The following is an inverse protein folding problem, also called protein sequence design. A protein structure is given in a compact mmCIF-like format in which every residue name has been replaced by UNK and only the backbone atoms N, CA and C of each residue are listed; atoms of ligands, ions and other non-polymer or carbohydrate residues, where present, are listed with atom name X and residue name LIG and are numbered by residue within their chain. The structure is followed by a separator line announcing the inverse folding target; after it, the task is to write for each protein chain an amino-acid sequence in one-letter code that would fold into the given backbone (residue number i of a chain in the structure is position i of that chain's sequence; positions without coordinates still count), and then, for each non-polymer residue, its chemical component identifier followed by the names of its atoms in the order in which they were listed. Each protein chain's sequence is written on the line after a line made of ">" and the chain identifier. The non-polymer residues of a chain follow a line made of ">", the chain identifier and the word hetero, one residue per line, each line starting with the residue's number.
data_IF_813441303813
#
_entry.id   IF_813441303813
#
_cell.length_a   1.000
_cell.length_b   1.000
_cell.length_c   1.000
_cell.angle_alpha   90.00
_cell.angle_beta   90.00
_cell.angle_gamma   90.00
#
_symmetry.space_group_name_H-M   'P 1'
#
loop_
_entity.id
_entity.type
_entity.pdbx_description
1 polymer ?
#
# COMPACT_ATOMS: atom_id res chain seq x y z
N UNK A 1 -45.94 -43.90 -52.88
CA UNK A 1 -47.35 -43.48 -52.31
C UNK A 1 -47.11 -43.47 -50.73
N UNK A 2 -47.33 -43.01 -50.07
CA UNK A 2 -47.70 -41.27 -49.83
C UNK A 2 -46.89 -40.21 -48.65
N UNK A 3 -47.54 -39.12 -49.33
CA UNK A 3 -46.91 -38.06 -48.72
C UNK A 3 -47.30 -37.73 -46.92
N UNK A 4 -46.98 -37.82 -46.37
CA UNK A 4 -47.54 -36.98 -44.61
C UNK A 4 -47.13 -35.67 -44.64
N UNK A 5 -48.07 -35.29 -44.38
CA UNK A 5 -48.04 -33.76 -44.24
C UNK A 5 -48.12 -33.50 -42.67
N UNK A 6 -46.87 -32.68 -42.30
CA UNK A 6 -46.77 -32.15 -40.89
C UNK A 6 -48.04 -31.46 -40.48
N UNK A 7 -49.19 -31.69 -39.39
CA UNK A 7 -49.78 -30.39 -38.59
C UNK A 7 -49.51 -29.41 -37.53
N UNK A 8 -49.41 -28.23 -38.21
CA UNK A 8 -49.45 -27.30 -37.07
C UNK A 8 -50.07 -27.50 -35.91
N UNK A 9 -49.50 -27.29 -34.88
CA UNK A 9 -49.66 -27.51 -33.26
C UNK A 9 -50.40 -25.79 -33.04
N UNK A 10 -51.43 -26.17 -32.38
CA UNK A 10 -52.91 -25.32 -32.03
C UNK A 10 -52.32 -23.86 -31.04
N UNK A 11 -51.98 -22.88 -31.07
CA UNK A 11 -51.85 -21.93 -30.48
C UNK A 11 -52.65 -21.95 -28.95
N UNK A 12 -51.92 -21.12 -27.77
CA UNK A 12 -52.84 -21.77 -26.65
C UNK A 12 -53.66 -20.30 -26.99
N UNK A 13 -55.02 -20.94 -26.11
CA UNK A 13 -56.62 -20.29 -26.46
C UNK A 13 -56.56 -18.92 -25.78
N UNK A 14 -55.94 -18.13 -24.89
CA UNK A 14 -56.00 -16.98 -24.96
C UNK A 14 -55.60 -15.75 -25.38
N UNK A 15 -54.73 -16.48 -26.20
CA UNK A 15 -54.02 -15.21 -27.27
C UNK A 15 -55.15 -14.97 -28.49
N UNK A 16 -55.45 -16.33 -28.72
CA UNK A 16 -56.88 -15.85 -30.03
C UNK A 16 -58.41 -15.04 -29.71
N UNK A 17 -58.58 -14.78 -28.30
CA UNK A 17 -59.48 -14.50 -27.63
C UNK A 17 -59.41 -13.20 -27.76
N UNK A 18 -58.34 -12.43 -27.19
CA UNK A 18 -57.79 -11.02 -27.13
C UNK A 18 -57.47 -10.40 -28.29
N UNK A 19 -56.94 -10.90 -29.77
CA UNK A 19 -56.33 -10.71 -30.74
C UNK A 19 -57.83 -10.53 -31.80
N UNK A 20 -59.10 -11.56 -31.49
CA UNK A 20 -60.26 -11.70 -31.66
C UNK A 20 -61.06 -10.19 -31.05
N UNK A 21 -60.82 -9.92 -30.31
CA UNK A 21 -62.00 -9.11 -29.01
C UNK A 21 -61.72 -7.41 -29.84
N UNK A 22 -59.81 -7.70 -30.18
CA UNK A 22 -59.60 -6.11 -30.53
C UNK A 22 -59.74 -6.31 -32.19
N UNK A 23 -59.72 -7.12 -33.00
CA UNK A 23 -60.35 -7.40 -34.16
C UNK A 23 -61.99 -6.98 -34.84
N UNK A 24 -63.01 -7.18 -33.48
CA UNK A 24 -63.76 -7.33 -33.85
C UNK A 24 -64.93 -6.04 -33.61
N UNK A 25 -64.04 -4.77 -32.93
CA UNK A 25 -65.07 -3.36 -32.45
C UNK A 25 -64.65 -2.51 -33.63
N UNK A 26 -63.80 -2.39 -34.53
CA UNK A 26 -63.31 -2.06 -35.41
C UNK A 26 -64.41 -1.77 -37.36
N UNK A 27 -64.67 -1.24 -37.79
CA UNK A 27 -65.58 -0.50 -38.64
C UNK A 27 -64.69 -0.01 -39.90
N UNK A 28 -65.36 -0.08 -41.20
CA UNK A 28 -64.67 0.44 -42.26
C UNK A 28 -63.75 1.17 -42.14
N UNK A 29 -63.48 2.23 -41.09
CA UNK A 29 -62.56 3.49 -40.63
C UNK A 29 -61.52 2.67 -39.55
N UNK A 30 -61.19 1.32 -39.75
CA UNK A 30 -60.29 0.95 -38.63
C UNK A 30 -58.61 1.31 -39.07
N UNK A 31 -58.42 1.62 -40.08
CA UNK A 31 -57.15 2.00 -40.11
C UNK A 31 -56.48 2.55 -39.41
N UNK A 32 -56.83 4.23 -39.21
CA UNK A 32 -56.59 5.10 -38.17
C UNK A 32 -56.87 4.71 -36.76
N UNK A 33 -57.89 3.67 -36.36
CA UNK A 33 -57.74 3.43 -35.25
C UNK A 33 -56.87 2.68 -34.80
N UNK A 34 -56.66 0.94 -35.84
CA UNK A 34 -55.66 0.28 -35.26
C UNK A 34 -54.52 0.98 -35.57
N UNK A 35 -54.01 2.19 -35.68
CA UNK A 35 -52.49 2.84 -36.66
C UNK A 35 -52.61 3.57 -34.66
N UNK A 36 -53.49 4.29 -33.91
CA UNK A 36 -53.60 4.64 -32.95
C UNK A 36 -53.29 3.56 -31.62
N UNK A 37 -53.75 2.54 -31.83
CA UNK A 37 -53.73 1.61 -31.15
C UNK A 37 -52.31 0.95 -30.89
N UNK A 38 -51.79 0.96 -32.20
CA UNK A 38 -50.26 0.42 -32.66
C UNK A 38 -49.20 0.99 -31.89
N UNK A 39 -49.31 2.59 -32.26
CA UNK A 39 -48.88 3.52 -32.02
C UNK A 39 -48.70 3.67 -30.72
N UNK A 40 -50.22 3.60 -29.67
CA UNK A 40 -49.87 3.74 -28.36
C UNK A 40 -49.20 2.77 -27.38
N UNK A 41 -49.81 1.13 -27.76
CA UNK A 41 -48.75 0.39 -27.19
C UNK A 41 -47.27 0.25 -27.51
N UNK A 42 -46.79 0.61 -28.58
CA UNK A 42 -45.34 1.10 -28.73
C UNK A 42 -45.16 2.21 -27.97
N UNK A 43 -45.73 3.14 -27.70
CA UNK A 43 -45.27 4.51 -26.73
C UNK A 43 -45.66 4.18 -25.19
N UNK A 44 -45.81 3.15 -24.94
CA UNK A 44 -46.51 2.38 -23.74
C UNK A 44 -44.98 1.45 -23.28
N UNK A 45 -44.54 0.89 -24.57
CA UNK A 45 -43.55 0.04 -24.14
C UNK A 45 -41.90 0.92 -24.20
N UNK A 46 -42.20 1.94 -24.96
CA UNK A 46 -40.89 2.58 -25.08
C UNK A 46 -40.72 3.34 -23.44
N UNK A 47 -41.93 3.71 -22.85
CA UNK A 47 -42.00 4.94 -21.89
C UNK A 47 -41.40 3.45 -20.56
N UNK A 48 -42.34 2.25 -20.58
CA UNK A 48 -42.22 1.08 -19.77
C UNK A 48 -40.09 0.93 -20.07
N UNK A 49 -39.83 0.81 -21.05
CA UNK A 49 -38.32 0.86 -21.24
C UNK A 49 -37.43 2.03 -20.41
N UNK A 50 -37.73 3.36 -21.04
CA UNK A 50 -37.31 4.40 -20.21
C UNK A 50 -37.10 4.18 -18.59
N UNK A 51 -38.05 3.74 -18.03
CA UNK A 51 -38.47 4.06 -16.33
C UNK A 51 -37.96 2.91 -16.04
N UNK A 52 -37.35 1.82 -16.76
CA UNK A 52 -36.58 0.70 -16.61
C UNK A 52 -35.39 0.90 -16.66
N UNK A 53 -34.60 1.26 -17.70
CA UNK A 53 -33.58 1.48 -17.39
C UNK A 53 -32.78 2.69 -16.64
N UNK A 54 -33.73 3.66 -16.88
CA UNK A 54 -33.63 4.81 -15.41
C UNK A 54 -33.60 4.31 -13.82
N UNK A 55 -33.96 3.39 -13.70
CA UNK A 55 -34.28 2.34 -12.36
C UNK A 55 -32.92 2.09 -12.37
N UNK A 56 -32.44 1.24 -13.48
CA UNK A 56 -30.87 0.41 -13.70
C UNK A 56 -30.31 1.84 -13.17
N UNK A 57 -29.73 2.75 -14.44
CA UNK A 57 -29.29 4.07 -13.91
C UNK A 57 -29.24 4.13 -12.52
N UNK A 58 -30.10 4.27 -11.98
CA UNK A 58 -30.08 4.91 -10.40
C UNK A 58 -28.97 3.45 -9.64
N UNK A 59 -29.80 2.50 -9.71
CA UNK A 59 -29.13 1.60 -8.92
C UNK A 59 -27.55 1.08 -9.17
N UNK A 60 -27.21 0.82 -10.40
CA UNK A 60 -25.78 1.01 -10.91
C UNK A 60 -25.13 2.38 -10.73
N UNK A 61 -25.28 3.22 -10.19
CA UNK A 61 -24.54 4.28 -9.21
C UNK A 61 -24.68 4.42 -8.37
N UNK A 62 -25.39 4.03 -7.25
CA UNK A 62 -25.25 3.43 -5.96
C UNK A 62 -24.36 2.30 -5.33
N UNK A 63 -24.50 0.90 -6.50
CA UNK A 63 -23.59 0.00 -6.42
C UNK A 63 -22.05 0.75 -6.65
N UNK A 64 -21.78 1.88 -7.70
CA UNK A 64 -20.34 2.48 -7.14
C UNK A 64 -19.97 2.81 -6.72
N UNK A 65 -20.77 3.70 -6.10
CA UNK A 65 -20.66 4.53 -4.60
C UNK A 65 -20.67 3.61 -3.74
N UNK A 66 -20.85 2.58 -3.23
CA UNK A 66 -20.84 1.61 -2.15
C UNK A 66 -19.70 0.80 -2.88
N UNK A 67 -18.57 0.78 -3.63
CA UNK A 67 -18.14 0.03 -3.70
C UNK A 67 -15.95 0.85 -4.43
N UNK A 68 -16.30 2.10 -4.42
CA UNK A 68 -15.88 3.15 -4.71
C UNK A 68 -15.03 3.89 -3.40
N UNK A 69 -13.79 3.81 -3.10
CA UNK A 69 -13.73 4.57 -1.50
C UNK A 69 -12.70 5.96 -2.29
N UNK A 70 -11.94 5.87 -3.41
CA UNK A 70 -11.29 7.26 -3.24
C UNK A 70 -11.66 7.61 -4.86
N UNK A 71 -11.79 9.08 -4.98
CA UNK A 71 -12.74 9.53 -6.60
C UNK A 71 -11.83 10.00 -7.02
N UNK A 72 -10.84 11.20 -5.92
CA UNK A 72 -9.91 12.34 -6.41
C UNK A 72 -8.56 11.61 -5.57
N UNK A 73 -7.96 10.89 -6.47
CA UNK A 73 -6.45 10.19 -5.75
C UNK A 73 -5.30 11.14 -5.97
N UNK A 74 -5.47 12.38 -6.42
CA UNK A 74 -4.35 13.31 -6.87
C UNK A 74 -4.91 14.92 -6.49
N UNK A 75 -4.41 15.49 -5.48
CA UNK A 75 -4.82 17.14 -5.48
C UNK A 75 -3.71 18.15 -6.36
N UNK A 76 -4.14 19.48 -6.47
CA UNK A 76 -3.45 20.39 -6.68
C UNK A 76 -3.88 21.44 -5.89
N UNK A 77 -3.05 22.45 -4.48
CA UNK A 77 -3.77 23.46 -3.78
C UNK A 77 -3.81 24.43 -5.38
N UNK A 78 -4.99 25.07 -4.97
CA UNK A 78 -5.27 26.56 -5.97
C UNK A 78 -4.34 27.67 -5.98
N UNK A 79 -4.16 27.55 -4.53
CA UNK A 79 -2.99 28.86 -4.32
C UNK A 79 -1.75 29.15 -4.22
N UNK A 80 -0.93 27.88 -3.74
CA UNK A 80 0.30 27.37 -3.23
C UNK A 80 0.32 26.78 -4.72
N UNK A 81 -0.08 26.13 -5.46
CA UNK A 81 0.36 24.99 -6.36
C UNK A 81 0.74 23.72 -6.36
N UNK A 82 0.83 24.00 -4.54
CA UNK A 82 1.55 22.50 -3.89
C UNK A 82 0.46 21.19 -4.39
N UNK A 83 0.81 20.30 -5.03
CA UNK A 83 0.38 18.68 -5.18
C UNK A 83 0.44 17.89 -4.36
N UNK A 84 -0.45 16.70 -4.14
CA UNK A 84 -0.31 15.29 -3.34
C UNK A 84 -1.17 14.63 -3.74
N UNK A 85 -1.41 13.32 -2.76
CA UNK A 85 -2.36 12.20 -3.15
C UNK A 85 -2.76 12.08 -2.65
N UNK A 86 -4.15 11.24 -2.21
CA UNK A 86 -4.83 10.38 -1.28
C UNK A 86 -4.41 9.07 -1.28
N UNK A 87 -3.57 8.62 -0.28
CA UNK A 87 -3.04 7.38 0.41
C UNK A 87 -4.32 6.18 0.57
N UNK A 88 -5.40 6.30 1.63
CA UNK A 88 -6.26 6.14 1.76
C UNK A 88 -7.14 6.89 2.62
N UNK A 89 -8.63 6.59 2.71
CA UNK A 89 -9.29 6.86 3.32
C UNK A 89 -10.41 5.63 3.96
N UNK A 90 -11.47 6.11 5.30
CA UNK A 90 -12.00 5.02 5.51
C UNK A 90 -12.65 4.84 6.87
N UNK A 91 -13.72 3.97 7.63
CA UNK A 91 -14.79 4.17 8.77
C UNK A 91 -13.86 3.20 9.48
N UNK A 92 -14.69 3.08 10.84
CA UNK A 92 -14.71 2.25 11.74
C UNK A 92 -15.92 0.99 11.01
N UNK A 93 -15.97 0.27 12.09
CA UNK A 93 -17.48 -1.05 11.97
C UNK A 93 -18.60 -0.07 12.45
N UNK A 94 -18.47 1.05 13.19
CA UNK A 94 -19.56 1.90 13.85
C UNK A 94 -19.81 2.72 12.43
N UNK A 95 -19.12 2.87 11.63
CA UNK A 95 -19.02 4.16 10.65
C UNK A 95 -19.10 5.67 11.49
N UNK A 96 -19.07 5.47 12.67
CA UNK A 96 -18.91 6.61 13.26
C UNK A 96 -17.79 7.71 13.38
N UNK A 97 -16.23 7.26 13.07
CA UNK A 97 -14.99 7.57 13.00
C UNK A 97 -15.24 7.45 11.36
N UNK A 98 -14.24 8.78 10.62
CA UNK A 98 -13.74 8.43 9.25
C UNK A 98 -12.49 8.99 9.19
N UNK A 99 -11.48 8.72 8.17
CA UNK A 99 -10.25 9.23 8.00
C UNK A 99 -10.51 9.43 6.73
N UNK A 100 -9.28 10.26 6.09
CA UNK A 100 -8.75 10.45 4.99
C UNK A 100 -7.18 10.83 5.42
N UNK A 101 -6.39 9.73 4.64
CA UNK A 101 -4.48 9.99 4.78
C UNK A 101 -4.64 10.79 3.40
N UNK A 102 -3.82 12.06 3.58
CA UNK A 102 -3.19 12.48 2.48
C UNK A 102 -1.66 12.48 2.51
N UNK A 103 -0.61 12.13 1.47
CA UNK A 103 0.01 12.97 1.04
C UNK A 103 0.85 13.82 0.41
N UNK A 104 1.37 15.11 0.77
CA UNK A 104 2.29 16.38 -0.09
C UNK A 104 3.58 15.76 -0.43
N UNK A 105 3.65 16.01 -1.87
CA UNK A 105 4.82 15.67 -2.69
C UNK A 105 5.97 16.54 -2.21
N UNK A 106 5.84 17.87 -1.98
CA UNK A 106 6.78 18.82 -1.13
C UNK A 106 6.23 19.58 -0.15
N UNK A 107 6.37 19.01 1.53
CA UNK A 107 6.17 19.83 2.77
C UNK A 107 6.42 20.24 2.55
N UNK A 108 7.62 21.57 2.20
CA UNK A 108 8.41 22.40 2.42
C UNK A 108 7.38 23.35 1.36
N UNK A 109 6.38 23.30 0.49
CA UNK A 109 5.40 24.16 0.31
C UNK A 109 4.04 24.22 1.10
N UNK A 110 4.01 23.96 2.02
CA UNK A 110 2.65 23.47 3.23
C UNK A 110 2.99 24.09 4.74
N UNK A 111 2.19 24.70 5.13
CA UNK A 111 2.68 25.09 6.68
C UNK A 111 1.84 23.75 7.19
N UNK A 112 2.88 23.17 8.22
CA UNK A 112 3.16 21.67 8.97
C UNK A 112 2.33 22.40 10.14
N UNK A 113 1.61 23.70 10.96
CA UNK A 113 1.13 24.07 11.62
C UNK A 113 -0.17 23.94 11.70
N UNK A 114 -0.95 22.92 12.29
CA UNK A 114 -2.21 22.44 12.12
C UNK A 114 -3.61 23.86 12.30
N UNK A 115 -2.67 24.78 13.12
CA UNK A 115 -4.17 25.61 13.23
C UNK A 115 -4.32 27.11 12.27
N UNK A 116 -3.39 26.74 11.17
CA UNK A 116 -3.35 27.13 10.02
C UNK A 116 -3.92 26.31 9.00
N UNK A 117 -4.54 25.58 9.30
CA UNK A 117 -5.71 24.75 8.67
C UNK A 117 -7.32 25.25 8.78
N UNK A 118 -8.00 25.18 8.09
CA UNK A 118 -9.32 24.63 8.20
C UNK A 118 -9.88 23.87 7.32
N UNK A 119 -10.87 23.02 7.97
CA UNK A 119 -11.29 21.26 7.61
C UNK A 119 -12.94 21.98 7.03
N UNK A 120 -13.81 22.13 5.63
CA UNK A 120 -14.99 22.10 5.04
C UNK A 120 -15.12 21.01 4.42
N UNK A 121 -16.68 20.29 5.19
CA UNK A 121 -17.07 19.11 4.36
C UNK A 121 -18.18 20.16 3.62
N UNK A 122 -18.24 19.65 2.49
CA UNK A 122 -19.48 19.82 1.43
C UNK A 122 -19.68 18.62 0.55
N UNK A 123 -20.80 18.14 0.02
CA UNK A 123 -21.07 17.01 -0.59
C UNK A 123 -20.22 17.70 -1.84
N UNK A 124 -19.94 16.11 -2.38
CA UNK A 124 -19.71 16.15 -3.83
C UNK A 124 -20.81 16.09 -4.86
N UNK A 125 -20.68 16.68 -5.86
CA UNK A 125 -21.64 16.90 -6.94
C UNK A 125 -21.92 15.46 -7.80
N UNK A 126 -21.71 14.10 -7.02
CA UNK A 126 -21.38 13.00 -7.88
C UNK A 126 -22.88 12.72 -7.61
N UNK A 127 -23.22 11.98 -8.93
CA UNK A 127 -24.59 11.26 -9.00
C UNK A 127 -24.68 9.86 -7.99
N UNK A 128 -25.98 9.87 -7.75
CA UNK A 128 -26.23 9.18 -6.46
C UNK A 128 -25.63 9.85 -4.76
N UNK A 129 -25.39 10.68 -4.85
CA UNK A 129 -25.41 11.29 -3.63
C UNK A 129 -26.59 11.68 -3.11
N UNK A 130 -26.93 11.32 -1.58
CA UNK A 130 -28.49 12.34 -1.35
C UNK A 130 -28.48 13.79 -1.18
N UNK A 131 -29.84 14.25 -1.00
CA UNK A 131 -30.39 15.22 -1.21
C UNK A 131 -30.84 16.25 0.57
N UNK A 132 -30.67 15.60 1.53
CA UNK A 132 -30.43 15.36 3.02
C UNK A 132 -29.34 15.84 3.24
N UNK A 133 -29.24 16.91 4.75
CA UNK A 133 -27.96 17.40 5.29
C UNK A 133 -27.50 16.65 5.82
N UNK A 134 -26.08 16.35 5.80
CA UNK A 134 -24.90 15.28 6.19
C UNK A 134 -24.91 15.53 8.04
N UNK A 135 -24.58 14.04 8.45
CA UNK A 135 -24.29 13.98 9.86
C UNK A 135 -23.37 15.37 10.07
N UNK A 136 -23.08 16.02 10.98
CA UNK A 136 -22.59 17.18 11.74
C UNK A 136 -21.33 16.14 12.49
N UNK A 137 -20.11 16.32 11.65
CA UNK A 137 -18.67 15.70 12.62
C UNK A 137 -17.98 16.55 12.63
N UNK A 138 -16.58 16.29 13.65
CA UNK A 138 -16.31 17.23 14.10
C UNK A 138 -14.87 16.43 13.53
N UNK A 139 -13.54 17.49 13.24
CA UNK A 139 -12.76 17.28 12.13
C UNK A 139 -11.44 17.70 13.22
N UNK A 140 -10.37 16.55 13.10
CA UNK A 140 -9.08 16.56 13.60
C UNK A 140 -8.11 16.62 12.37
N UNK A 141 -7.51 17.25 12.01
CA UNK A 141 -6.25 17.62 11.61
C UNK A 141 -4.46 17.06 12.65
N UNK A 142 -3.82 16.28 11.92
CA UNK A 142 -2.72 16.28 12.43
C UNK A 142 -1.73 15.90 11.48
N UNK A 143 -0.46 16.58 11.05
CA UNK A 143 0.23 16.17 10.36
C UNK A 143 1.55 15.99 11.19
N UNK A 144 2.44 15.05 10.57
CA UNK A 144 3.58 14.35 10.56
C UNK A 144 4.97 14.40 10.29
N UNK A 145 5.15 15.70 11.29
CA UNK A 145 6.66 16.40 10.78
C UNK A 145 6.52 16.89 8.87
N UNK A 146 7.96 16.76 8.49
CA UNK A 146 8.65 16.56 7.48
C UNK A 146 8.18 15.56 6.63
N UNK A 147 7.52 14.04 6.98
CA UNK A 147 6.80 13.31 5.97
C UNK A 147 5.64 13.79 4.73
N UNK A 148 5.61 14.55 4.79
CA UNK A 148 4.11 14.95 4.23
C UNK A 148 3.27 14.80 4.29
N UNK A 149 3.13 13.48 5.12
CA UNK A 149 1.43 12.94 5.42
C UNK A 149 0.70 13.65 6.50
N UNK A 150 -0.50 14.09 6.21
CA UNK A 150 -1.42 15.16 6.76
C UNK A 150 -2.99 13.98 6.94
N UNK A 151 -2.94 13.63 8.22
CA UNK A 151 -4.24 13.09 8.75
C UNK A 151 -5.45 13.55 9.19
N UNK A 152 -6.71 13.58 8.05
CA UNK A 152 -7.75 14.36 8.70
C UNK A 152 -8.32 13.32 9.22
N UNK A 153 -8.90 12.99 10.76
CA UNK A 153 -10.22 12.29 11.14
C UNK A 153 -11.48 13.18 11.13
N UNK A 154 -12.80 12.58 11.42
CA UNK A 154 -14.05 12.70 11.15
C UNK A 154 -14.85 11.97 12.27
N UNK A 155 -15.32 12.79 13.14
CA UNK A 155 -15.89 12.22 14.04
C UNK A 155 -17.66 12.52 14.22
N UNK A 156 -18.65 11.49 14.36
CA UNK A 156 -19.72 12.14 14.36
C UNK A 156 -20.77 12.63 15.18
N UNK A 157 -21.07 14.18 15.67
CA UNK A 157 -21.16 13.93 16.75
C UNK A 157 -22.54 13.51 17.21
N UNK A 158 -23.45 12.83 17.00
CA UNK A 158 -24.71 12.66 16.93
C UNK A 158 -24.88 11.18 17.18
N UNK A 159 -23.88 10.22 16.82
CA UNK A 159 -23.71 8.58 17.03
C UNK A 159 -24.18 8.57 15.93
N UNK A 160 -24.90 9.04 14.78
CA UNK A 160 -25.06 9.01 13.38
C UNK A 160 -24.01 8.19 12.74
N UNK A 161 -23.99 6.80 11.92
CA UNK A 161 -22.93 6.82 11.16
C UNK A 161 -22.91 7.75 9.92
N UNK A 162 -21.79 7.83 9.20
CA UNK A 162 -21.70 8.51 8.55
C UNK A 162 -22.60 7.78 6.75
N UNK A 163 -23.20 8.51 5.68
CA UNK A 163 -23.56 7.59 4.95
C UNK A 163 -22.91 7.27 3.96
N UNK A 164 -23.11 6.39 3.15
CA UNK A 164 -22.53 6.17 1.91
C UNK A 164 -22.45 7.32 0.96
N UNK A 165 -21.93 7.90 0.60
CA UNK A 165 -22.07 9.03 0.00
C UNK A 165 -20.19 9.30 -0.20
N UNK A 166 -20.77 10.43 -1.10
CA UNK A 166 -18.95 11.48 -1.84
C UNK A 166 -19.47 12.15 -1.04
N UNK A 167 -18.41 12.33 -0.23
CA UNK A 167 -18.02 13.53 0.69
C UNK A 167 -16.92 14.52 0.12
N UNK A 168 -16.79 15.63 -0.21
CA UNK A 168 -16.05 16.75 -0.52
C UNK A 168 -15.15 17.28 0.67
N UNK A 169 -14.00 16.70 1.04
CA UNK A 169 -13.04 17.14 2.28
C UNK A 169 -12.39 18.05 1.26
N UNK A 170 -12.54 19.43 1.79
CA UNK A 170 -11.55 20.47 1.69
C UNK A 170 -10.74 20.93 2.68
N UNK A 171 -9.24 20.95 2.48
CA UNK A 171 -8.31 21.93 3.41
C UNK A 171 -7.97 23.29 3.16
N UNK A 172 -8.23 24.01 3.96
CA UNK A 172 -8.07 25.59 3.62
C UNK A 172 -6.63 26.11 4.44
N UNK A 173 -5.93 26.49 3.52
CA UNK A 173 -5.00 27.09 4.81
C UNK A 173 -5.26 28.48 4.79
N UNK A 174 -4.75 28.94 5.84
CA UNK A 174 -4.77 30.72 6.07
C UNK A 174 -3.24 31.17 5.87
N UNK A 175 -2.79 29.72 5.71
CA UNK A 175 -0.77 30.50 5.66
C UNK A 175 -0.75 29.97 4.00
N UNK A 176 0.09 31.18 3.12
CA UNK A 176 0.55 31.10 1.86
C UNK A 176 2.09 30.39 1.88
N UNK A 177 2.79 29.52 1.26
CA UNK A 177 4.04 30.05 1.37
C UNK A 177 4.44 29.61 -0.49
N UNK A 178 4.70 31.25 -0.65
CA UNK A 178 4.92 30.82 -2.35
C UNK A 178 6.04 30.51 -2.29
N UNK A 179 6.98 30.11 -3.15
CA UNK A 179 8.07 29.67 -3.65
C UNK A 179 9.27 30.67 -3.47
N UNK A 180 10.28 30.02 -3.12
CA UNK A 180 11.71 30.48 -2.75
C UNK A 180 12.47 31.05 -1.54
N UNK A 181 10.92 32.10 -0.65
CA UNK A 181 12.18 32.74 0.47
C UNK A 181 11.74 32.11 1.79
N UNK A 182 10.58 31.65 1.95
CA UNK A 182 10.48 30.37 3.30
C UNK A 182 9.72 31.23 3.79
N UNK A 183 8.84 32.66 3.56
CA UNK A 183 8.09 33.78 4.08
C UNK A 183 6.77 32.86 4.08
N UNK A 184 6.00 32.79 4.76
CA UNK A 184 4.42 32.69 5.31
C UNK A 184 4.34 33.60 5.02
N UNK A 185 3.10 33.66 3.88
CA UNK A 185 2.46 34.84 3.57
C UNK A 185 0.88 34.63 4.52
N UNK A 186 0.33 35.86 5.54
CA UNK A 186 -1.01 34.94 5.79
C UNK A 186 -1.97 35.96 4.96
N UNK A 187 -2.94 34.68 4.68
CA UNK A 187 -3.90 35.31 3.93
C UNK A 187 -5.25 35.16 4.35
N UNK A 188 -5.83 35.96 4.26
CA UNK A 188 -7.42 36.30 5.32
C UNK A 188 -8.10 35.22 4.14
N UNK A 189 -8.93 34.32 5.14
CA UNK A 189 -9.75 33.64 5.04
C UNK A 189 -10.99 34.35 4.09
N UNK A 190 -11.46 34.45 2.77
CA UNK A 190 -12.60 34.66 1.83
C UNK A 190 -13.39 33.43 2.49
N UNK A 191 -14.42 33.68 3.26
CA UNK A 191 -15.44 33.23 3.45
C UNK A 191 -16.56 33.47 2.18
N UNK A 192 -15.99 32.54 1.41
CA UNK A 192 -17.46 32.88 -0.01
C UNK A 192 -18.50 32.04 0.65
N UNK A 193 -19.98 32.77 0.41
CA UNK A 193 -20.81 32.06 0.32
C UNK A 193 -21.56 31.35 -0.43
N UNK A 194 -20.86 31.07 -0.95
CA UNK A 194 -20.99 30.03 -2.38
C UNK A 194 -19.74 28.66 -2.04
N UNK A 195 -20.15 27.14 -1.66
CA UNK A 195 -19.09 26.22 -1.66
C UNK A 195 -18.52 26.51 -3.07
N UNK A 196 -18.38 26.70 -4.00
CA UNK A 196 -17.94 26.25 -5.60
C UNK A 196 -16.55 27.93 -5.40
N UNK A 197 -17.50 29.35 -5.21
CA UNK A 197 -16.68 30.20 -5.65
C UNK A 197 -15.36 30.60 -4.43
N UNK A 198 -14.56 29.69 -3.76
CA UNK A 198 -13.48 29.93 -2.60
C UNK A 198 -12.94 29.09 -3.05
N UNK A 199 -12.60 28.40 -4.30
CA UNK A 199 -11.20 27.35 -4.52
C UNK A 199 -10.44 28.55 -5.12
N UNK A 200 -11.01 29.11 -6.20
CA UNK A 200 -10.02 29.83 -7.47
C UNK A 200 -9.44 31.32 -6.37
N UNK A 201 -9.49 31.63 -5.38
CA UNK A 201 -9.55 32.69 -4.55
C UNK A 201 -8.61 32.54 -3.13
N UNK A 202 -8.81 31.14 -2.63
CA UNK A 202 -8.22 30.28 -1.38
C UNK A 202 -6.54 29.95 -1.56
N UNK A 203 -5.75 29.31 -0.54
CA UNK A 203 -4.99 28.17 -0.86
C UNK A 203 -5.45 27.19 0.05
N UNK A 204 -6.29 26.25 -1.26
CA UNK A 204 -7.51 25.36 -1.35
C UNK A 204 -6.94 24.21 -1.67
N UNK A 205 -6.78 22.86 -0.80
CA UNK A 205 -7.21 21.75 -2.12
C UNK A 205 -8.46 20.88 -1.62
N UNK A 206 -9.08 20.14 -2.48
CA UNK A 206 -10.54 19.41 -2.72
C UNK A 206 -10.00 18.01 -3.01
N UNK A 207 -10.34 16.92 -2.21
CA UNK A 207 -10.55 15.61 -2.45
C UNK A 207 -11.98 14.56 -2.22
N UNK A 208 -12.38 13.97 -2.90
CA UNK A 208 -13.73 13.71 -3.53
C UNK A 208 -13.69 12.29 -2.55
N UNK A 209 -14.08 11.64 -1.77
CA UNK A 209 -14.00 10.37 -0.72
C UNK A 209 -15.49 9.78 -0.12
N UNK A 210 -15.13 8.78 -0.75
CA UNK A 210 -16.24 8.05 0.49
C UNK A 210 -15.82 7.29 1.67
N UNK A 211 -15.86 7.45 2.90
CA UNK A 211 -15.24 6.78 3.67
C UNK A 211 -15.73 5.13 3.95
N UNK A 212 -17.14 5.02 3.81
CA UNK A 212 -17.72 3.55 4.10
C UNK A 212 -18.18 2.91 2.93
N UNK A 213 -17.40 3.11 1.97
CA UNK A 213 -17.33 2.02 0.83
C UNK A 213 -16.42 1.15 0.92
N UNK A 214 -16.96 -0.33 0.33
CA UNK A 214 -16.47 -1.10 0.82
C UNK A 214 -14.76 -1.77 0.16
N UNK A 215 -14.68 -0.64 -0.92
CA UNK A 215 -12.95 -0.34 -1.05
C UNK A 215 -12.32 0.45 0.61
N UNK A 216 -12.92 1.20 1.34
CA UNK A 216 -12.30 1.69 2.30
C UNK A 216 -12.03 0.98 3.20
N UNK A 217 -10.78 1.72 3.77
CA UNK A 217 -9.39 1.13 5.04
C UNK A 217 -10.83 0.68 5.95
N UNK A 218 -10.39 -0.78 6.60
CA UNK A 218 -11.31 -0.51 8.20
C UNK A 218 -10.33 -0.28 9.18
N UNK A 219 -10.88 1.26 10.02
CA UNK A 219 -10.63 1.82 11.00
C UNK A 219 -10.35 0.70 12.04
N UNK A 220 -11.13 -0.15 12.42
CA UNK A 220 -10.91 -0.83 13.93
C UNK A 220 -9.73 -0.95 14.19
N UNK A 221 -9.24 -1.91 13.43
CA UNK A 221 -7.96 -1.97 14.23
C UNK A 221 -6.75 -1.21 14.74
N UNK A 222 -7.37 0.34 14.09
CA UNK A 222 -6.59 1.13 14.64
C UNK A 222 -7.63 2.53 15.40
N UNK A 223 -8.05 1.89 16.03
CA UNK A 223 -9.27 2.53 17.28
C UNK A 223 -8.80 2.23 18.53
N UNK A 224 -8.02 3.05 19.54
CA UNK A 224 -8.13 3.26 20.99
C UNK A 224 -9.34 3.28 21.70
N UNK A 225 -10.44 2.57 21.87
CA UNK A 225 -11.48 3.23 22.44
C UNK A 225 -12.27 3.43 21.52
N UNK A 226 -12.59 4.66 21.66
CA UNK A 226 -13.76 5.35 21.07
C UNK A 226 -12.77 6.54 20.11
N UNK A 227 -11.65 6.31 20.02
CA UNK A 227 -10.77 7.55 19.13
C UNK A 227 -9.60 6.74 18.56
N UNK A 228 -9.36 7.53 17.40
CA UNK A 228 -8.92 6.67 16.43
C UNK A 228 -7.04 7.11 16.96
N UNK A 229 -6.62 5.64 17.18
CA UNK A 229 -5.06 5.82 17.40
C UNK A 229 -4.24 6.46 15.90
N UNK A 230 -3.88 7.33 16.32
CA UNK A 230 -3.30 8.17 14.99
C UNK A 230 -2.03 7.83 14.47
N UNK A 231 -1.28 7.23 15.56
CA UNK A 231 0.26 6.31 15.60
C UNK A 231 0.49 5.11 14.80
N UNK A 232 -0.72 4.46 15.31
CA UNK A 232 -1.05 3.18 14.44
C UNK A 232 -1.75 3.12 13.26
N UNK A 233 -2.36 4.17 12.52
CA UNK A 233 -3.11 4.69 11.63
C UNK A 233 -1.95 4.91 10.58
N UNK A 234 -1.14 5.78 11.31
CA UNK A 234 0.10 5.94 10.60
C UNK A 234 1.41 4.98 10.03
N UNK A 235 1.57 4.60 11.10
CA UNK A 235 2.04 2.81 10.90
C UNK A 235 1.75 1.97 10.02
N UNK A 236 0.48 2.06 10.18
CA UNK A 236 -0.50 1.02 9.31
C UNK A 236 -1.25 1.37 8.07
N UNK A 237 -0.39 2.30 7.30
CA UNK A 237 -1.03 3.13 6.44
C UNK A 237 -0.08 3.90 5.45
N UNK A 238 0.81 4.80 5.80
CA UNK A 238 1.96 5.36 5.51
C UNK A 238 3.36 4.05 5.11
N UNK A 239 3.81 3.94 6.37
CA UNK A 239 4.73 2.88 6.47
C UNK A 239 4.76 1.47 5.90
N UNK A 240 3.08 0.84 5.15
CA UNK A 240 3.12 -0.26 5.40
C UNK A 240 3.87 -1.11 3.90
N UNK A 241 2.98 0.49 2.90
CA UNK A 241 3.87 -0.20 1.58
C UNK A 241 5.05 -0.55 1.53
N UNK A 242 6.08 0.49 1.72
CA UNK A 242 7.46 0.80 1.86
C UNK A 242 7.96 -1.15 2.97
N UNK A 243 7.53 -0.90 3.83
CA UNK A 243 7.27 -2.23 3.91
C UNK A 243 7.34 -3.39 4.00
N UNK A 244 6.54 -3.39 3.16
CA UNK A 244 6.08 -4.95 2.05
C UNK A 244 7.08 -5.01 1.61
N UNK A 245 7.11 -4.14 0.80
CA UNK A 245 8.52 -3.75 -0.18
C UNK A 245 9.49 -4.57 0.32
N UNK A 246 10.31 -3.54 1.42
CA UNK A 246 11.04 -3.90 1.82
C UNK A 246 11.28 -5.53 2.93
N UNK A 247 10.52 -5.76 3.08
CA UNK A 247 10.63 -7.65 3.76
C UNK A 247 10.54 -8.30 2.77
N UNK A 248 9.92 -7.69 1.12
CA UNK A 248 10.18 -8.92 -0.20
C UNK A 248 11.66 -8.59 -0.05
N UNK A 249 12.33 -7.50 0.03
CA UNK A 249 13.89 -7.67 -0.42
C UNK A 249 14.40 -8.48 0.55
N UNK A 250 14.46 -8.52 1.67
CA UNK A 250 15.00 -9.11 2.97
C UNK A 250 14.63 -10.40 2.36
N UNK A 251 13.50 -11.41 2.20
CA UNK A 251 13.10 -12.41 1.72
C UNK A 251 14.01 -12.81 0.95
N UNK A 252 13.99 -12.24 -0.18
CA UNK A 252 14.96 -12.36 -1.64
C UNK A 252 16.35 -12.65 -1.34
N UNK A 253 16.75 -11.61 -0.61
CA UNK A 253 18.36 -11.59 0.18
C UNK A 253 18.86 -13.11 0.78
N UNK A 254 17.90 -13.28 1.52
CA UNK A 254 17.84 -14.46 2.78
C UNK A 254 17.59 -15.75 1.50
N UNK A 255 16.98 -15.99 0.53
CA UNK A 255 17.08 -17.21 -0.56
C UNK A 255 18.22 -17.21 -1.28
N UNK A 256 19.01 -15.69 -1.69
CA UNK A 256 20.34 -16.27 -2.65
C UNK A 256 21.40 -16.16 -1.77
N UNK A 257 21.02 -16.19 -0.37
CA UNK A 257 22.23 -16.25 0.80
C UNK A 257 22.59 -17.88 0.92
N UNK A 258 20.67 -18.45 1.13
CA UNK A 258 20.81 -19.85 1.38
C UNK A 258 21.48 -20.17 -0.31
N UNK A 259 21.27 -19.78 -1.34
CA UNK A 259 21.56 -20.62 -2.66
C UNK A 259 23.04 -20.67 -2.25
N UNK A 260 23.94 -19.39 -1.88
CA UNK A 260 25.16 -18.86 -1.98
C UNK A 260 25.88 -20.24 -1.04
N UNK A 261 25.23 -20.71 0.31
CA UNK A 261 25.75 -21.91 1.19
C UNK A 261 25.59 -22.90 0.49
N UNK A 262 24.30 -23.26 -0.13
CA UNK A 262 24.43 -24.48 -1.16
C UNK A 262 25.15 -24.37 -2.10
N UNK A 263 25.71 -23.93 -2.77
CA UNK A 263 27.18 -23.56 -3.98
C UNK A 263 27.97 -23.79 -2.99
N UNK A 264 28.66 -23.18 -1.59
CA UNK A 264 30.01 -23.65 -1.39
C UNK A 264 29.65 -25.11 -0.39
N UNK A 265 28.88 -25.88 0.09
CA UNK A 265 28.81 -27.16 0.42
C UNK A 265 29.18 -28.06 -0.70
N UNK A 266 28.56 -27.66 -2.44
CA UNK A 266 28.93 -28.38 -3.51
C UNK A 266 30.36 -28.47 -3.96
N UNK A 267 30.91 -27.23 -3.74
CA UNK A 267 32.54 -26.89 -3.78
C UNK A 267 33.36 -27.38 -3.04
N UNK A 268 33.17 -27.07 -1.73
CA UNK A 268 34.13 -27.93 -0.44
C UNK A 268 33.78 -29.26 -0.90
N UNK A 269 32.35 -30.14 -1.49
CA UNK A 269 32.27 -31.67 -1.77
C UNK A 269 33.46 -32.00 -2.95
N UNK A 270 33.52 -30.94 -4.00
CA UNK A 270 34.13 -30.96 -5.11
C UNK A 270 35.50 -30.47 -4.83
N UNK A 271 36.15 -29.49 -3.81
CA UNK A 271 37.38 -29.58 -3.31
C UNK A 271 37.74 -31.11 -2.54
N UNK A 272 36.94 -31.66 -1.79
CA UNK A 272 37.58 -32.81 -1.31
C UNK A 272 37.79 -34.12 -2.49
N UNK A 273 36.49 -34.01 -3.11
CA UNK A 273 36.80 -34.93 -4.11
C UNK A 273 38.44 -35.05 -5.29
N UNK A 274 38.74 -34.04 -5.22
CA UNK A 274 40.00 -33.13 -5.93
C UNK A 274 41.57 -33.38 -5.10
N UNK A 275 41.27 -33.93 -3.70
CA UNK A 275 42.49 -34.28 -2.40
C UNK A 275 42.07 -32.01 -2.12
N UNK A 276 42.07 -31.18 -2.56
CA UNK A 276 42.13 -30.04 -1.83
C UNK A 276 40.78 -29.78 -0.53
N UNK A 277 41.67 -29.38 0.52
CA UNK A 277 41.57 -29.14 1.84
C UNK A 277 42.05 -28.03 1.99
N UNK A 278 41.47 -27.00 3.19
CA UNK A 278 41.93 -25.78 3.42
C UNK A 278 41.72 -26.06 5.31
N UNK A 279 42.48 -25.08 5.87
CA UNK A 279 42.29 -24.52 7.13
C UNK A 279 42.90 -23.19 7.76
N UNK A 280 41.70 -22.10 8.74
CA UNK A 280 41.88 -21.45 8.97
C UNK A 280 41.58 -20.34 8.10
N UNK A 281 41.37 -19.04 7.66
CA UNK A 281 40.55 -17.96 7.16
C UNK A 281 39.60 -17.49 8.31
N UNK A 282 39.96 -16.38 7.87
CA UNK A 282 38.40 -15.45 8.94
C UNK A 282 37.26 -15.20 8.48
N UNK A 283 37.45 -14.71 6.61
CA UNK A 283 36.18 -14.94 5.81
C UNK A 283 35.51 -16.62 6.30
N UNK A 284 36.57 -17.27 6.55
CA UNK A 284 36.04 -18.84 6.25
C UNK A 284 34.91 -19.08 7.65
N UNK A 285 35.76 -18.49 8.68
CA UNK A 285 35.18 -18.98 9.96
C UNK A 285 33.55 -18.08 10.14
N UNK A 286 33.77 -16.78 9.33
CA UNK A 286 32.48 -16.06 9.09
C UNK A 286 31.04 -17.16 8.33
N UNK A 287 31.62 -17.59 7.34
CA UNK A 287 30.71 -18.20 6.55
C UNK A 287 30.43 -19.39 7.78
N UNK A 288 31.53 -20.33 7.94
CA UNK A 288 31.38 -21.74 8.41
C UNK A 288 30.10 -21.29 9.59
N UNK A 289 30.32 -20.34 10.55
CA UNK A 289 29.84 -19.94 11.73
C UNK A 289 28.29 -19.33 11.78
N UNK A 290 27.92 -19.32 10.32
CA UNK A 290 26.54 -18.56 9.61
C UNK A 290 25.38 -20.06 9.43
N UNK A 291 24.42 -19.75 10.10
CA UNK A 291 23.39 -20.90 9.20
C UNK A 291 21.93 -19.83 8.93
N UNK A 292 21.61 -20.33 7.87
CA UNK A 292 20.67 -19.79 7.04
C UNK A 292 18.99 -20.82 7.32
N UNK A 293 18.12 -19.83 7.76
CA UNK A 293 16.74 -21.24 8.19
C UNK A 293 16.22 -20.20 6.89
N UNK A 294 15.77 -20.57 6.21
CA UNK A 294 14.41 -19.86 5.18
C UNK A 294 13.33 -20.15 5.63
N UNK A 295 12.65 -21.53 6.46
CA UNK A 295 11.32 -21.32 7.68
C UNK A 295 10.99 -20.69 8.36
N UNK A 296 12.38 -20.66 8.94
CA UNK A 296 12.03 -19.43 10.37
C UNK A 296 11.99 -17.93 9.50
N UNK A 297 13.01 -17.65 8.32
CA UNK A 297 13.55 -16.57 7.83
C UNK A 297 14.41 -15.92 8.65
N UNK A 298 15.70 -16.24 9.15
CA UNK A 298 16.39 -16.35 9.88
C UNK A 298 17.92 -15.99 9.32
N UNK A 299 19.21 -15.36 9.99
CA UNK A 299 20.46 -15.62 9.60
C UNK A 299 20.92 -15.88 10.70
N UNK A 300 21.22 -16.57 11.59
CA UNK A 300 21.78 -16.57 12.95
C UNK A 300 23.26 -17.48 13.09
N UNK A 301 23.85 -16.84 14.07
CA UNK A 301 25.61 -17.27 13.98
C UNK A 301 25.58 -18.28 15.14
N UNK A 302 26.60 -19.10 15.06
CA UNK A 302 27.05 -19.77 16.10
C UNK A 302 27.48 -19.19 17.33
N UNK A 303 28.31 -18.29 16.79
CA UNK A 303 28.85 -17.32 18.04
C UNK A 303 28.36 -16.22 18.87
N UNK A 304 27.25 -15.71 17.94
CA UNK A 304 26.61 -14.45 18.20
C UNK A 304 25.30 -14.63 19.61
N UNK A 305 26.69 -14.02 20.43
CA UNK A 305 25.84 -13.78 22.35
C UNK A 305 25.15 -12.73 22.15
N UNK A 306 25.32 -11.72 20.68
CA UNK A 306 25.27 -10.29 20.39
C UNK A 306 24.48 -9.79 19.50
N UNK A 307 23.76 -10.23 18.26
CA UNK A 307 22.98 -9.92 17.64
C UNK A 307 23.24 -9.64 16.53
N UNK A 308 22.90 -9.96 15.55
CA UNK A 308 22.27 -10.07 14.10
C UNK A 308 20.59 -10.62 13.87
N UNK A 309 20.06 -11.61 14.79
CA UNK A 309 19.32 -12.13 14.29
C UNK A 309 18.09 -11.34 14.79
N UNK A 310 17.29 -10.30 13.91
CA UNK A 310 16.24 -9.90 13.49
C UNK A 310 15.34 -10.86 12.93
N UNK A 311 13.73 -10.52 14.01
CA UNK A 311 12.78 -11.61 13.98
C UNK A 311 11.65 -10.52 12.42
N UNK A 312 12.54 -10.17 11.64
CA UNK A 312 11.95 -9.51 10.60
C UNK A 312 10.30 -9.90 10.12
N UNK A 313 10.35 -11.54 10.22
CA UNK A 313 9.22 -11.87 9.23
C UNK A 313 8.16 -12.03 10.34
N UNK A 314 8.63 -12.47 11.61
CA UNK A 314 7.16 -12.12 12.79
C UNK A 314 7.26 -10.55 13.54
N UNK A 315 7.92 -9.50 12.81
CA UNK A 315 7.37 -8.24 13.36
C UNK A 315 6.65 -7.71 12.41
N UNK A 316 6.03 -6.41 12.55
CA UNK A 316 6.14 -5.90 11.78
C UNK A 316 5.33 -4.20 12.24
N UNK A 317 5.78 -3.53 11.57
CA UNK A 317 5.58 -1.89 12.33
C UNK A 317 4.21 -1.61 12.45
N UNK A 318 3.46 -1.79 11.04
CA UNK A 318 2.01 -1.45 11.06
C UNK A 318 0.89 -2.38 12.32
N UNK A 319 1.74 -3.11 13.14
CA UNK A 319 1.50 -4.01 13.73
C UNK A 319 1.90 -3.23 15.65
N UNK A 320 2.92 -2.38 15.26
CA UNK A 320 3.45 -1.25 16.75
C UNK A 320 4.75 -2.54 17.05
N UNK A 321 4.85 -3.63 15.94
CA UNK A 321 6.19 -4.37 16.30
C UNK A 321 7.49 -3.23 16.21
N UNK A 322 8.75 -3.72 16.80
CA UNK A 322 9.80 -3.07 17.14
C UNK A 322 11.03 -4.42 16.09
N UNK A 323 11.23 -3.94 14.85
CA UNK A 323 12.66 -4.37 14.62
C UNK A 323 13.95 -4.88 15.68
N UNK A 324 14.35 -3.40 15.32
CA UNK A 324 15.21 -3.00 16.63
C UNK A 324 15.21 -3.64 18.34
N UNK A 325 14.24 -3.42 18.56
CA UNK A 325 13.64 -4.66 19.92
C UNK A 325 13.84 -6.19 19.65
N UNK A 326 13.66 -6.32 18.55
CA UNK A 326 13.99 -7.99 18.42
C UNK A 326 15.20 -8.75 18.43
N UNK A 327 16.22 -8.02 18.23
CA UNK A 327 17.93 -8.17 18.66
C UNK A 327 17.97 -8.53 19.51
N UNK A 328 19.01 -9.56 19.87
CA UNK A 328 19.28 -10.57 21.32
C UNK A 328 20.10 -8.87 22.07
N UNK A 329 19.56 -9.17 23.02
CA UNK A 329 20.28 -8.21 24.36
C UNK A 329 21.83 -7.95 23.92
N UNK A 330 22.04 -6.60 24.49
CA UNK A 330 23.42 -6.00 24.30
C UNK A 330 23.78 -4.59 24.05
N UNK A 331 23.42 -4.69 22.83
CA UNK A 331 23.59 -3.33 22.30
C UNK A 331 21.65 -2.73 21.47
N UNK A 332 21.81 -1.42 21.00
CA UNK A 332 20.66 -1.10 20.15
C UNK A 332 20.45 -2.08 19.04
N UNK A 333 19.73 -2.37 18.74
CA UNK A 333 19.84 -3.37 17.32
C UNK A 333 20.28 -2.17 16.53
N UNK A 334 19.73 -1.50 15.99
CA UNK A 334 20.76 -0.88 14.68
C UNK A 334 22.41 -0.44 15.06
N UNK A 335 22.84 -0.43 16.10
CA UNK A 335 24.41 -0.04 16.26
C UNK A 335 24.55 -1.85 16.18
N UNK A 336 24.11 -2.67 16.06
CA UNK A 336 24.51 -4.53 16.00
C UNK A 336 24.40 -4.39 14.92
N UNK A 337 23.45 -3.89 14.24
CA UNK A 337 23.76 -4.61 12.67
C UNK A 337 24.58 -3.34 12.03
N UNK A 338 24.83 -2.01 12.31
CA UNK A 338 25.54 -1.28 11.87
C UNK A 338 27.15 -1.73 11.67
N UNK A 339 27.34 -2.71 13.11
CA UNK A 339 29.14 -3.21 12.94
C UNK A 339 28.91 -4.23 12.24
N UNK A 340 27.95 -5.19 12.39
CA UNK A 340 27.96 -6.63 11.09
C UNK A 340 28.09 -6.33 9.94
N UNK A 341 27.42 -5.14 9.31
CA UNK A 341 27.41 -4.47 7.98
C UNK A 341 29.04 -4.33 7.98
N UNK A 342 29.97 -3.05 8.58
CA UNK A 342 30.78 -2.95 8.58
C UNK A 342 32.20 -3.66 8.44
N UNK A 343 31.65 -5.42 9.33
CA UNK A 343 32.65 -6.60 9.17
C UNK A 343 32.15 -7.20 7.69
N UNK A 344 31.54 -7.31 7.60
CA UNK A 344 31.18 -8.03 5.71
C UNK A 344 31.43 -7.34 4.94
N UNK A 345 31.85 -5.84 4.87
CA UNK A 345 32.38 -4.91 4.19
C UNK A 345 33.89 -5.28 4.34
N UNK A 346 34.17 -5.36 5.30
CA UNK A 346 35.87 -5.80 5.86
C UNK A 346 36.09 -7.20 5.56
N UNK A 347 35.62 -7.88 5.13
CA UNK A 347 35.34 -9.19 4.88
C UNK A 347 35.77 -9.47 3.18
N UNK A 348 34.47 -8.77 2.94
CA UNK A 348 35.05 -8.60 1.30
C UNK A 348 36.03 -7.66 1.12
N UNK A 349 36.59 -6.92 1.26
CA UNK A 349 37.37 -6.53 0.99
C UNK A 349 38.76 -7.06 1.44
N UNK A 350 38.77 -7.78 1.93
CA UNK A 350 40.19 -8.46 3.00
C UNK A 350 40.04 -10.24 1.87
N UNK A 351 38.62 -10.75 1.21
CA UNK A 351 38.81 -11.82 0.17
C UNK A 351 39.87 -11.90 -0.56
N UNK A 352 40.85 -11.49 -0.46
CA UNK A 352 42.30 -12.84 -0.84
C UNK A 352 42.29 -13.84 -0.18
N UNK A 353 41.96 -14.25 0.30
CA UNK A 353 41.72 -15.52 1.01
C UNK A 353 43.23 -15.76 1.64
N UNK A 354 43.86 -14.66 1.93
CA UNK A 354 45.88 -15.21 1.88
C UNK A 354 45.74 -15.78 3.49
N UNK A 355 44.97 -15.03 4.48
CA UNK A 355 45.37 -16.16 5.79
C UNK A 355 44.81 -17.57 5.61
N UNK A 356 44.08 -18.33 4.76
CA UNK A 356 43.91 -19.67 4.12
C UNK A 356 44.67 -20.41 3.92
N UNK A 357 45.27 -21.84 4.90
CA UNK A 357 45.97 -22.29 4.54
C UNK A 357 45.79 -23.70 3.56
N UNK A 358 45.72 -23.43 2.66
CA UNK A 358 45.30 -24.90 1.61
C UNK A 358 46.58 -25.93 1.86
N UNK A 359 45.59 -27.23 1.48
CA UNK A 359 45.90 -28.49 1.60
C UNK A 359 45.74 -29.23 -0.10
N UNK A 360 46.83 -30.34 0.19
CA UNK A 360 46.16 -31.13 -1.15
C UNK A 360 46.53 -32.47 -0.76
N UNK A 361 45.58 -33.36 -0.45
CA UNK A 361 45.75 -35.04 0.27
C UNK A 361 46.44 -34.56 1.19
N UNK A 362 45.89 -33.47 2.12
CA UNK A 362 47.06 -33.33 3.26
C UNK A 362 48.28 -32.84 3.51
N UNK A 363 48.89 -32.40 2.43
CA UNK A 363 50.08 -32.12 2.51
C UNK A 363 49.74 -30.15 2.01
N UNK A 364 50.74 -29.41 2.33
CA UNK A 364 50.58 -28.35 1.67
C UNK A 364 50.55 -28.15 0.06
N UNK A 365 49.30 -27.68 -0.11
CA UNK A 365 49.03 -27.43 -1.63
C UNK A 365 50.03 -27.15 -2.21
N UNK A 366 50.34 -27.78 -3.19
CA UNK A 366 51.84 -28.10 -4.41
C UNK A 366 51.26 -28.51 -5.41
N UNK A 367 50.73 -28.51 -6.54
CA UNK A 367 50.54 -29.20 -7.46
C UNK A 367 51.85 -29.38 -8.48
N UNK A 368 53.04 -29.15 -8.30
CA UNK A 368 54.00 -29.49 -8.82
C UNK A 368 54.37 -31.00 -8.56
N UNK A 369 54.25 -31.27 -9.91
CA UNK A 369 55.00 -32.81 -10.47
C UNK A 369 53.36 -33.85 -10.44
N UNK A 370 52.28 -33.24 -10.66
CA UNK A 370 50.84 -33.55 -10.88
C UNK A 370 51.08 -33.76 -12.37
N UNK A 371 50.22 -35.00 -13.11
CA UNK A 371 49.91 -34.76 -14.26
C UNK A 371 49.33 -33.47 -14.25
N UNK A 372 49.22 -32.88 -15.67
CA UNK A 372 48.49 -31.73 -15.93
C UNK A 372 46.94 -31.55 -15.77
N UNK A 373 46.40 -32.66 -16.06
CA UNK A 373 44.92 -32.24 -15.38
C UNK A 373 44.59 -32.37 -13.85
N UNK A 374 45.25 -33.26 -13.26
CA UNK A 374 44.89 -33.78 -12.00
C UNK A 374 45.16 -32.19 -11.38
N UNK A 375 46.58 -31.69 -12.07
CA UNK A 375 47.32 -29.95 -11.02
C UNK A 375 45.46 -29.01 -11.74
N UNK A 376 45.17 -28.93 -12.94
CA UNK A 376 44.08 -27.83 -13.44
C UNK A 376 42.87 -28.31 -12.24
N UNK A 377 42.77 -29.40 -12.33
CA UNK A 377 41.54 -30.24 -11.06
C UNK A 377 41.75 -29.44 -10.15
N UNK A 378 42.81 -29.40 -9.17
CA UNK A 378 43.33 -28.78 -7.85
C UNK A 378 42.80 -27.60 -8.08
N UNK A 379 43.60 -26.83 -8.88
CA UNK A 379 43.80 -25.27 -8.60
C UNK A 379 42.44 -24.97 -8.88
N UNK A 380 41.27 -25.50 -9.84
CA UNK A 380 40.51 -24.93 -10.29
C UNK A 380 39.18 -25.03 -8.88
N UNK A 381 39.29 -26.24 -8.22
CA UNK A 381 38.57 -26.55 -7.26
C UNK A 381 39.05 -25.61 -6.18
N UNK A 382 40.33 -25.13 -6.09
CA UNK A 382 40.59 -24.21 -4.61
C UNK A 382 39.80 -22.99 -5.40
N UNK A 383 39.99 -22.48 -6.51
CA UNK A 383 39.32 -20.71 -7.10
C UNK A 383 38.13 -20.74 -7.09
N UNK A 384 37.51 -22.28 -7.22
CA UNK A 384 36.13 -22.10 -7.27
C UNK A 384 35.47 -21.86 -5.94
N UNK A 385 36.24 -22.53 -5.04
CA UNK A 385 36.04 -22.37 -3.96
C UNK A 385 36.03 -21.18 -2.96
N UNK A 386 37.57 -20.22 -3.75
CA UNK A 386 37.06 -18.86 -3.58
C UNK A 386 36.28 -17.75 -3.67
N UNK A 387 35.91 -18.12 -4.86
CA UNK A 387 35.35 -17.27 -5.71
C UNK A 387 33.82 -17.74 -4.68
N UNK A 388 33.40 -18.48 -4.38
CA UNK A 388 31.82 -19.29 -3.91
C UNK A 388 31.55 -18.40 -2.41
N UNK A 389 32.78 -18.09 -1.46
CA UNK A 389 33.00 -17.43 -0.53
C UNK A 389 32.93 -16.06 -0.48
N UNK A 390 33.88 -15.75 -1.83
CA UNK A 390 33.44 -14.38 -2.02
C UNK A 390 32.50 -13.51 -2.04
N UNK A 391 31.73 -14.54 -2.88
CA UNK A 391 30.45 -14.66 -3.72
C UNK A 391 29.27 -14.43 -2.23
N UNK A 392 29.59 -15.61 -1.49
CA UNK A 392 28.34 -15.12 0.06
C UNK A 392 28.79 -14.25 0.82
N UNK A 393 29.81 -13.70 1.14
CA UNK A 393 30.36 -12.55 2.02
C UNK A 393 29.50 -11.40 1.42
N UNK A 394 29.53 -11.47 -0.27
CA UNK A 394 28.82 -10.02 -0.97
C UNK A 394 27.23 -10.18 -1.04
N UNK A 395 26.90 -11.27 -0.80
CA UNK A 395 25.02 -11.70 -0.38
C UNK A 395 24.51 -11.70 0.71
N UNK A 396 25.56 -11.61 1.97
CA UNK A 396 25.39 -11.47 2.97
C UNK A 396 25.30 -9.96 3.33
N UNK A 397 26.62 -9.42 2.97
CA UNK A 397 26.32 -7.79 3.29
C UNK A 397 24.68 -7.31 2.50
N UNK A 398 24.27 -7.71 1.59
CA UNK A 398 22.73 -7.28 0.91
C UNK A 398 21.83 -7.69 1.47
N UNK A 399 22.08 -8.50 2.34
CA UNK A 399 21.25 -8.85 3.58
C UNK A 399 20.86 -8.60 4.48
N UNK A 400 22.47 -7.97 5.10
CA UNK A 400 22.46 -7.50 6.55
C UNK A 400 21.88 -5.81 6.18
N UNK A 401 21.95 -5.07 4.71
CA UNK A 401 21.74 -3.73 4.01
C UNK A 401 19.93 -3.74 4.18
N UNK A 402 19.33 -4.65 3.59
CA UNK A 402 18.13 -5.14 3.49
C UNK A 402 17.47 -4.65 4.82
N UNK A 403 18.01 -5.46 6.17
CA UNK A 403 17.45 -5.60 7.36
C UNK A 403 17.66 -4.02 7.31
N UNK A 404 18.89 -3.38 7.29
CA UNK A 404 19.13 -2.06 8.25
C UNK A 404 18.00 -1.49 7.59
N UNK A 405 17.72 -1.45 6.22
CA UNK A 405 16.53 -0.71 5.72
C UNK A 405 15.50 -0.43 6.15
N UNK A 406 14.74 -1.85 6.58
CA UNK A 406 13.63 -2.20 7.71
C UNK A 406 13.82 -1.59 9.00
N UNK A 407 14.94 -1.42 9.70
CA UNK A 407 15.41 -0.40 10.67
C UNK A 407 15.04 0.77 11.11
N UNK A 408 15.52 1.45 9.50
CA UNK A 408 15.48 2.66 9.36
C UNK A 408 14.01 3.28 8.79
N UNK A 409 13.19 2.35 8.17
CA UNK A 409 12.20 2.80 7.91
C UNK A 409 11.34 2.40 10.01
N UNK A 410 11.47 1.71 10.45
CA UNK A 410 10.68 1.85 11.78
C UNK A 410 11.50 3.04 12.62
N UNK A 411 12.78 3.42 12.49
CA UNK A 411 13.06 4.84 12.93
C UNK A 411 12.52 6.40 12.23
N UNK A 412 12.81 6.49 11.37
CA UNK A 412 11.58 7.43 10.63
C UNK A 412 9.99 7.31 11.13
N UNK A 413 9.61 5.94 10.98
CA UNK A 413 8.24 6.10 11.47
C UNK A 413 8.21 6.66 12.82
N UNK A 414 8.87 6.30 13.94
CA UNK A 414 8.85 7.05 15.43
C UNK A 414 9.18 7.96 15.51
N UNK A 415 9.96 8.69 14.58
CA UNK A 415 10.34 10.27 14.55
C UNK A 415 9.13 11.03 13.89
N UNK A 416 8.55 10.54 13.15
CA UNK A 416 7.34 10.97 12.04
C UNK A 416 6.12 10.94 13.34
N UNK A 417 5.86 9.86 14.40
CA UNK A 417 5.39 9.92 15.53
C UNK A 417 5.46 10.62 16.50
N UNK A 418 6.88 11.33 16.68
CA UNK A 418 7.42 11.80 17.85
C UNK A 418 7.14 13.22 17.50
N UNK A 419 6.81 13.81 16.20
CA UNK A 419 6.96 15.28 15.86
C UNK A 419 5.84 14.81 15.52
N UNK A 420 4.51 14.32 15.97
CA UNK A 420 3.47 14.64 14.82
C UNK A 420 2.92 16.02 15.73
N UNK A 421 2.15 16.77 14.94
CA UNK A 421 1.32 18.06 15.55
C UNK A 421 -0.32 18.16 15.13
N UNK A 422 -1.09 18.15 16.08
CA UNK A 422 -3.02 17.88 16.22
C UNK A 422 -3.10 19.23 16.50
N UNK A 423 -4.41 19.60 15.75
CA UNK A 423 -5.51 20.21 16.17
C UNK A 423 -6.89 19.86 16.37
N UNK A 424 -7.69 20.25 17.59
CA UNK A 424 -8.66 19.33 17.92
C UNK A 424 -10.13 19.75 17.99
N UNK A 425 -10.41 21.57 18.28
CA UNK A 425 -11.36 22.56 18.50
C UNK A 425 -11.56 23.27 16.86
N UNK A 426 -12.59 23.39 16.54
CA UNK A 426 -13.39 24.60 16.00
C UNK A 426 -13.34 24.26 14.25
N UNK A 427 -12.15 23.63 13.86
CA UNK A 427 -11.91 23.27 12.39
C UNK A 427 -12.60 23.18 11.32
N UNK A 428 -13.98 22.34 11.81
CA UNK A 428 -14.73 21.80 10.75
C UNK A 428 -16.20 22.93 10.22
N UNK A 429 -16.15 23.19 9.34
CA UNK A 429 -17.37 23.73 8.94
C UNK A 429 -18.39 22.76 7.54
N UNK A 430 -19.37 22.70 7.77
CA UNK A 430 -20.41 21.62 6.80
C UNK A 430 -20.26 22.85 6.27
N UNK A 431 -20.58 22.76 4.93
CA UNK A 431 -20.95 23.98 3.82
C UNK A 431 -22.07 24.18 3.27
#
# INVERSE_FOLDING_TARGET
>A
MTTKSAARRPVPAPVERVARAVTGILGPHARMERFILETSVLAVAMAAIVVVSAFYYVDSQKVVLAEQAVYTPTFVMSGSGASGSVVSCGSDRTGRHAFVLLRFDSPGQVSLDPAQWRIVLGRSDVPGNSDEPLCVPVGRITFFSDTGYCLVVMDSVDDTPFPNEVLAVRLESKARITGGSGQAEEVAPTVAADPEAGFDGGNVLRVDVNPVAAGAVDLTRYMEGETVDVDALYRGQAASADEEALRGDCGRALADLAQARARIDEYETRAANAGVGHTGGSTVAVVESDSVDLDAQTLSRADDDGGTDIAWADTAISQGGSYAATCKAGSSGAEALAAAIEASEKDALAATFADVSWTLDGKPFDTAGLARTAAQRAEQAKADLEQAWANYVGVRKTYLDSLANLVDLEAEADVACAFKVSSTEDQLWVA
#
